data_IF_674821987073
#
_entry.id   IF_674821987073
#
_cell.length_a   1.000
_cell.length_b   1.000
_cell.length_c   1.000
_cell.angle_alpha   90.00
_cell.angle_beta   90.00
_cell.angle_gamma   90.00
#
_symmetry.space_group_name_H-M   'P 1'
#
loop_
_entity.id
_entity.type
_entity.pdbx_description
1 polymer ?
#
# COMPACT_ATOMS: atom_id res chain seq x y z
N UNK A 1 10.32 15.44 45.88
CA UNK A 1 10.46 13.80 45.28
C UNK A 1 9.05 13.46 44.24
N UNK A 2 7.95 13.28 45.18
CA UNK A 2 6.89 12.42 45.03
C UNK A 2 6.45 13.25 43.68
N UNK A 3 5.58 14.30 43.99
CA UNK A 3 5.12 15.64 43.24
C UNK A 3 5.62 16.06 42.32
N UNK A 4 6.78 15.91 42.01
CA UNK A 4 8.23 15.99 41.20
C UNK A 4 8.30 15.26 39.47
N UNK A 5 7.87 13.66 40.51
CA UNK A 5 7.75 12.64 39.77
C UNK A 5 6.56 12.44 39.16
N UNK A 6 5.43 12.78 39.83
CA UNK A 6 4.33 12.87 38.87
C UNK A 6 4.15 14.19 37.80
N UNK A 7 4.71 15.05 38.27
CA UNK A 7 5.15 16.02 36.92
C UNK A 7 5.66 15.46 35.62
N UNK A 8 6.65 15.23 36.03
CA UNK A 8 7.58 14.38 35.43
C UNK A 8 6.74 13.81 34.23
N UNK A 9 6.11 12.87 34.73
CA UNK A 9 5.77 11.30 34.16
C UNK A 9 4.60 12.01 33.41
N UNK A 10 3.42 13.29 33.58
CA UNK A 10 2.59 14.53 32.80
C UNK A 10 3.14 15.01 31.84
N UNK A 11 4.29 15.23 31.97
CA UNK A 11 5.29 15.79 30.96
C UNK A 11 5.11 14.90 30.47
N UNK A 12 6.44 13.76 30.27
CA UNK A 12 7.02 12.57 29.25
C UNK A 12 5.05 11.91 28.49
N UNK A 13 4.01 11.58 28.85
CA UNK A 13 3.12 11.35 28.59
C UNK A 13 2.28 12.24 27.63
N UNK A 14 2.25 13.76 27.88
CA UNK A 14 2.06 14.72 26.91
C UNK A 14 2.75 14.61 25.73
N UNK A 15 4.23 14.99 25.80
CA UNK A 15 5.09 14.67 24.84
C UNK A 15 5.12 13.54 23.61
N UNK A 16 4.95 12.09 25.11
CA UNK A 16 4.45 11.06 24.04
C UNK A 16 2.82 11.51 22.53
N UNK A 17 1.87 12.01 23.42
CA UNK A 17 0.66 12.05 22.98
C UNK A 17 1.22 13.41 21.44
N UNK A 18 1.86 14.41 21.94
CA UNK A 18 2.45 15.12 20.31
C UNK A 18 3.06 14.71 19.91
N UNK A 19 3.87 13.32 20.09
CA UNK A 19 4.69 13.05 19.18
C UNK A 19 4.26 11.83 18.57
N UNK A 20 3.15 11.46 18.89
CA UNK A 20 2.09 10.27 17.91
C UNK A 20 1.34 11.36 16.95
N UNK A 21 0.97 12.41 17.46
CA UNK A 21 0.18 12.74 16.87
C UNK A 21 0.75 13.57 15.32
N UNK A 22 1.97 14.30 15.77
CA UNK A 22 2.79 14.52 14.45
C UNK A 22 2.88 13.26 13.45
N UNK A 23 3.15 12.21 13.87
CA UNK A 23 4.04 11.27 13.56
C UNK A 23 2.53 10.53 12.64
N UNK A 24 1.55 10.82 13.12
CA UNK A 24 -0.07 10.48 12.32
C UNK A 24 0.10 11.01 11.08
N UNK A 25 0.19 12.60 11.54
CA UNK A 25 0.47 13.76 10.52
C UNK A 25 1.82 13.54 9.22
N UNK A 26 2.53 13.15 9.72
CA UNK A 26 3.65 12.93 8.47
C UNK A 26 3.38 11.60 7.47
N UNK A 27 2.73 10.26 8.25
CA UNK A 27 1.92 9.04 7.73
C UNK A 27 1.43 9.49 6.61
N UNK A 28 0.47 10.11 7.47
CA UNK A 28 -0.69 10.88 6.23
C UNK A 28 -0.46 11.74 5.12
N UNK A 29 0.88 12.66 5.18
CA UNK A 29 0.91 13.30 4.28
C UNK A 29 2.41 12.79 3.07
N UNK A 30 2.83 11.91 4.15
CA UNK A 30 3.77 10.61 2.90
C UNK A 30 2.64 10.12 1.92
N UNK A 31 1.46 9.37 2.47
CA UNK A 31 0.86 8.35 1.91
C UNK A 31 0.31 9.25 0.96
N UNK A 32 -0.25 11.48 0.88
CA UNK A 32 -1.07 11.84 -0.09
C UNK A 32 0.29 11.94 -1.10
N UNK A 33 1.62 12.51 -0.36
CA UNK A 33 2.23 12.92 -1.86
C UNK A 33 2.60 11.06 -2.46
N UNK A 34 2.63 10.37 -1.94
CA UNK A 34 3.03 8.80 -2.90
C UNK A 34 1.99 8.98 -3.79
N UNK A 35 0.31 8.81 -3.37
CA UNK A 35 -0.47 8.84 -4.24
C UNK A 35 -0.41 10.07 -5.14
N UNK A 36 -0.51 11.15 -5.56
CA UNK A 36 -0.17 12.36 -6.38
C UNK A 36 1.12 12.12 -6.93
N UNK A 37 2.16 11.29 -6.48
CA UNK A 37 3.44 10.94 -7.48
C UNK A 37 2.77 9.68 -8.47
N UNK A 38 2.25 8.43 -7.88
CA UNK A 38 1.78 7.52 -8.63
C UNK A 38 0.45 8.04 -9.50
N UNK A 39 -0.29 8.85 -9.38
CA UNK A 39 -1.10 9.65 -10.44
C UNK A 39 0.15 10.34 -11.97
N UNK A 40 0.79 10.53 -11.51
CA UNK A 40 2.08 10.84 -12.95
C UNK A 40 2.39 9.48 -14.08
N UNK A 41 2.37 8.57 -12.96
CA UNK A 41 3.12 7.14 -13.75
C UNK A 41 1.99 6.85 -15.05
N UNK A 42 2.45 6.28 -15.84
CA UNK A 42 1.93 6.41 -17.38
C UNK A 42 1.07 5.43 -16.86
N UNK A 43 1.05 4.19 -16.63
CA UNK A 43 0.43 2.99 -16.10
C UNK A 43 -0.93 3.37 -14.93
N UNK A 44 -0.89 4.48 -14.27
CA UNK A 44 -1.84 5.29 -13.72
C UNK A 44 -3.28 5.57 -14.54
N UNK A 45 -3.02 6.30 -15.91
CA UNK A 45 -3.82 7.03 -16.81
C UNK A 45 -4.15 5.49 -17.89
N UNK A 46 -3.69 4.95 -17.39
CA UNK A 46 -4.32 3.63 -18.75
C UNK A 46 -5.78 2.90 -18.02
N UNK A 47 -6.98 3.10 -19.16
CA UNK A 47 -8.12 2.50 -19.22
C UNK A 47 -8.14 1.30 -18.95
N UNK A 48 -9.56 0.68 -17.75
CA UNK A 48 -10.14 -0.25 -16.83
C UNK A 48 -9.55 -1.29 -18.18
N UNK A 49 -10.31 -1.28 -19.30
CA UNK A 49 -9.50 -2.54 -20.44
C UNK A 49 -8.21 -2.58 -20.51
N UNK A 50 -7.61 -1.64 -20.64
CA UNK A 50 -6.20 -1.90 -20.85
C UNK A 50 -5.32 -2.56 -19.66
N UNK A 51 -5.91 -2.25 -18.37
CA UNK A 51 -5.36 -3.00 -17.38
C UNK A 51 -6.04 -4.12 -17.45
N UNK A 52 -7.08 -4.55 -17.86
CA UNK A 52 -7.18 -5.75 -17.84
C UNK A 52 -6.64 -6.82 -18.97
N UNK A 53 -6.37 -6.32 -19.80
CA UNK A 53 -5.17 -6.91 -20.98
C UNK A 53 -4.28 -7.49 -20.10
N UNK A 54 -3.63 -6.16 -19.99
CA UNK A 54 -2.19 -6.42 -18.95
C UNK A 54 -2.52 -7.89 -18.14
N UNK A 55 -3.45 -7.68 -17.01
CA UNK A 55 -3.31 -8.32 -15.88
C UNK A 55 -3.60 -9.85 -16.27
N UNK A 56 -4.32 -10.34 -17.55
CA UNK A 56 -5.01 -11.17 -18.07
C UNK A 56 -3.65 -12.42 -18.49
N UNK A 57 -2.90 -11.32 -19.29
CA UNK A 57 -1.16 -11.66 -19.67
C UNK A 57 0.10 -11.73 -19.09
N UNK A 58 -0.10 -11.11 -17.94
CA UNK A 58 0.36 -11.18 -16.49
C UNK A 58 0.14 -12.45 -15.78
N UNK A 59 -1.33 -13.11 -15.68
CA UNK A 59 -1.46 -14.34 -15.15
C UNK A 59 -0.85 -15.21 -16.44
N UNK A 60 -1.35 -14.82 -17.90
CA UNK A 60 -1.22 -16.18 -18.60
C UNK A 60 0.47 -16.56 -19.03
N UNK A 61 1.04 -15.55 -18.44
CA UNK A 61 2.51 -15.12 -18.73
C UNK A 61 3.43 -15.86 -17.86
N UNK A 62 2.50 -16.41 -16.77
CA UNK A 62 3.64 -16.70 -15.38
C UNK A 62 2.71 -18.28 -14.78
N UNK A 63 3.42 -19.37 -15.11
CA UNK A 63 4.35 -20.32 -14.42
C UNK A 63 5.06 -19.78 -13.51
N UNK A 64 6.29 -18.68 -13.82
CA UNK A 64 7.56 -18.72 -13.60
C UNK A 64 7.97 -17.42 -13.29
N UNK A 65 7.39 -16.49 -12.42
CA UNK A 65 7.93 -15.84 -11.72
C UNK A 65 8.81 -16.49 -10.69
N UNK A 66 9.39 -17.63 -10.53
CA UNK A 66 9.95 -18.65 -9.92
C UNK A 66 11.63 -18.12 -9.73
N UNK A 67 11.75 -17.33 -9.57
CA UNK A 67 12.71 -16.84 -8.66
C UNK A 67 12.60 -17.99 -7.47
N UNK A 68 13.62 -17.57 -6.62
CA UNK A 68 13.99 -17.89 -4.84
C UNK A 68 12.46 -16.71 -4.51
N UNK A 69 12.31 -15.78 -5.19
CA UNK A 69 11.19 -14.69 -4.61
C UNK A 69 9.34 -14.84 -4.56
N UNK A 70 9.51 -16.30 -5.62
CA UNK A 70 8.42 -16.51 -5.59
C UNK A 70 7.36 -17.83 -4.57
N UNK A 71 9.16 -18.34 -4.24
CA UNK A 71 8.82 -19.08 -2.91
C UNK A 71 8.27 -18.55 -1.57
N UNK A 72 8.79 -17.50 -1.92
CA UNK A 72 8.87 -16.18 -0.70
C UNK A 72 7.33 -15.54 -0.83
N UNK A 73 6.85 -15.28 -1.99
CA UNK A 73 5.82 -14.38 -2.52
C UNK A 73 4.49 -15.73 -2.28
N UNK A 74 3.85 -15.99 -0.93
CA UNK A 74 2.75 -16.70 -1.02
C UNK A 74 1.28 -16.60 -1.84
N UNK A 75 0.93 -15.69 -2.81
CA UNK A 75 0.38 -14.80 -3.10
C UNK A 75 -0.23 -15.39 -4.55
N UNK A 76 -0.89 -15.64 -5.47
CA UNK A 76 -1.20 -16.27 -6.36
C UNK A 76 -1.25 -14.30 -7.17
N UNK A 77 -0.97 -14.13 -8.87
CA UNK A 77 -0.96 -13.16 -9.18
C UNK A 77 -1.72 -11.95 -9.27
N UNK A 78 -2.78 -12.63 -9.13
CA UNK A 78 -3.78 -11.29 -9.09
C UNK A 78 -4.38 -11.28 -8.00
N UNK A 79 -3.77 -11.61 -6.78
CA UNK A 79 -4.00 -11.33 -5.47
C UNK A 79 -2.85 -10.06 -5.60
N UNK A 80 -1.53 -10.33 -6.01
CA UNK A 80 -0.35 -9.17 -6.16
C UNK A 80 -1.24 -8.18 -6.66
N UNK A 81 -1.52 -7.90 -8.17
CA UNK A 81 -2.26 -7.11 -8.77
C UNK A 81 -3.15 -6.21 -7.91
N UNK A 82 -3.63 -6.72 -7.50
CA UNK A 82 -4.96 -6.09 -6.72
C UNK A 82 -4.58 -5.06 -5.45
N UNK A 83 -3.14 -5.32 -4.84
CA UNK A 83 -2.50 -4.83 -3.65
C UNK A 83 -1.79 -3.73 -4.24
N UNK A 84 -1.58 -3.60 -5.41
CA UNK A 84 -1.05 -2.16 -5.97
C UNK A 84 -1.28 -0.98 -5.55
N UNK A 85 -2.46 -0.80 -5.68
CA UNK A 85 -2.81 0.48 -5.66
C UNK A 85 -4.59 0.13 -5.55
N UNK A 86 -5.46 1.40 -5.31
CA UNK A 86 -6.87 1.35 -4.95
C UNK A 86 -7.79 1.19 -6.59
N UNK A 87 -7.21 1.69 -6.63
CA UNK A 87 -7.43 1.58 -8.90
C UNK A 87 -7.13 0.18 -9.07
N UNK A 88 -6.10 -0.30 -9.10
CA UNK A 88 -5.73 -1.64 -9.58
C UNK A 88 -6.60 -2.84 -8.70
N UNK A 89 -6.96 -2.94 -7.72
CA UNK A 89 -7.54 -3.27 -6.77
C UNK A 89 -9.18 -3.20 -7.50
N UNK A 90 -10.04 -2.26 -8.08
CA UNK A 90 -11.30 -2.18 -8.34
C UNK A 90 -11.14 -2.78 -9.56
N UNK A 91 -10.69 -2.97 -10.45
CA UNK A 91 -10.32 -3.41 -11.65
C UNK A 91 -10.22 -5.03 -11.83
N UNK A 92 -8.77 -5.40 -10.92
CA UNK A 92 -8.96 -6.66 -10.43
C UNK A 92 -10.13 -7.60 -9.91
N UNK A 93 -10.68 -6.85 -8.90
CA UNK A 93 -12.24 -7.45 -8.51
C UNK A 93 -12.98 -7.35 -9.38
N UNK A 94 -13.33 -6.62 -10.20
CA UNK A 94 -14.21 -6.76 -11.30
C UNK A 94 -14.26 -7.13 -12.58
N UNK A 95 -12.87 -7.71 -12.69
CA UNK A 95 -12.58 -8.72 -13.69
C UNK A 95 -12.64 -10.23 -13.50
N UNK A 96 -13.76 -10.68 -13.37
CA UNK A 96 -13.44 -12.42 -12.68
C UNK A 96 -12.44 -13.32 -13.56
N UNK A 97 -12.53 -13.14 -14.74
CA UNK A 97 -11.38 -13.85 -15.54
C UNK A 97 -10.14 -14.32 -14.82
N UNK A 98 -9.46 -13.38 -14.19
CA UNK A 98 -8.81 -12.92 -12.85
C UNK A 98 -8.48 -14.59 -11.60
N UNK A 99 -9.30 -14.97 -11.78
CA UNK A 99 -9.83 -15.41 -10.59
C UNK A 99 -9.94 -17.17 -10.71
#
# INVERSE_FOLDING_TARGET
>A
MKDELEQLTAQISGLQASHDELARVVRNLQARAARIQNSKAAVSRLPSDVLIMIFEECCHLNPQWSGVLSLLRQSPTEVRLSHVCSHWRGVALSTPNLW
#
